data_IF_594091824784
#
_entry.id   IF_594091824784
#
_cell.length_a   1.000
_cell.length_b   1.000
_cell.length_c   1.000
_cell.angle_alpha   90.00
_cell.angle_beta   90.00
_cell.angle_gamma   90.00
#
_symmetry.space_group_name_H-M   'P 1'
#
loop_
_entity.id
_entity.type
_entity.pdbx_description
1 polymer ?
#
# COMPACT_ATOMS: atom_id res chain seq x y z
N UNK A 1 9.51 2.98 5.12
CA UNK A 1 9.52 2.79 6.59
C UNK A 1 10.03 1.60 6.20
N UNK A 2 9.03 0.79 6.11
CA UNK A 2 9.62 -0.95 6.10
C UNK A 2 10.78 -1.65 4.88
N UNK A 3 10.93 -0.80 3.98
CA UNK A 3 11.88 -1.18 2.89
C UNK A 3 12.97 -0.55 3.25
N UNK A 4 12.52 0.50 3.53
CA UNK A 4 14.36 1.45 3.79
C UNK A 4 14.42 2.08 4.87
N UNK A 5 14.68 1.43 5.98
CA UNK A 5 14.29 2.13 7.56
C UNK A 5 15.26 3.80 7.93
N UNK A 6 16.08 3.73 6.54
CA UNK A 6 16.80 4.89 6.92
C UNK A 6 16.86 5.76 6.37
N UNK A 7 15.33 5.89 5.82
CA UNK A 7 15.27 6.68 4.84
C UNK A 7 14.61 7.93 5.47
N UNK A 8 14.98 9.19 5.89
CA UNK A 8 15.02 10.44 6.62
C UNK A 8 14.38 11.41 5.94
N UNK A 9 14.65 11.13 4.17
CA UNK A 9 14.10 11.99 3.37
C UNK A 9 12.04 12.11 2.92
N UNK A 10 11.91 10.63 3.98
CA UNK A 10 10.56 10.80 3.43
C UNK A 10 9.68 11.31 4.89
N UNK A 11 9.21 12.27 4.71
CA UNK A 11 8.60 13.36 5.17
C UNK A 11 6.53 12.74 4.94
N UNK A 12 6.21 12.33 5.80
CA UNK A 12 4.70 11.72 5.39
C UNK A 12 3.85 13.03 5.38
N UNK A 13 2.65 12.70 4.12
CA UNK A 13 2.08 14.00 4.16
C UNK A 13 0.85 14.11 5.42
N UNK A 14 0.72 15.36 5.28
CA UNK A 14 -0.31 15.54 6.72
C UNK A 14 -1.62 15.13 6.36
N UNK A 15 -1.95 14.39 5.34
CA UNK A 15 -3.27 13.52 4.87
C UNK A 15 -2.98 12.36 6.26
N UNK A 16 -1.85 11.90 7.10
CA UNK A 16 -1.98 11.27 8.34
C UNK A 16 -2.44 11.58 9.20
N UNK A 17 -3.07 11.46 9.64
CA UNK A 17 -3.90 11.54 11.15
C UNK A 17 -3.46 10.60 12.10
N UNK A 18 -3.46 10.93 13.25
CA UNK A 18 -2.86 10.17 14.73
C UNK A 18 -3.53 8.91 14.87
N UNK A 19 -4.96 9.48 14.32
CA UNK A 19 -5.85 8.18 14.61
C UNK A 19 -6.04 6.89 13.63
N UNK A 20 -5.27 7.25 12.76
CA UNK A 20 -5.69 6.17 11.11
C UNK A 20 -5.63 4.73 12.02
N UNK A 21 -5.28 4.33 12.69
CA UNK A 21 -5.37 2.99 13.62
C UNK A 21 -6.52 2.40 14.44
N UNK A 22 -7.31 3.88 14.79
CA UNK A 22 -8.58 3.93 15.37
C UNK A 22 -9.92 3.43 14.45
N UNK A 23 -10.25 2.30 13.97
CA UNK A 23 -11.51 2.18 12.90
C UNK A 23 -12.36 3.33 13.32
N UNK A 24 -12.71 3.59 14.71
CA UNK A 24 -14.14 3.93 15.11
C UNK A 24 -14.36 5.37 15.35
N UNK A 25 -12.72 6.00 14.84
CA UNK A 25 -12.48 7.38 14.60
C UNK A 25 -12.75 7.78 13.30
N UNK A 26 -13.32 8.79 12.90
CA UNK A 26 -13.37 9.18 11.45
C UNK A 26 -13.14 10.04 11.44
N UNK A 27 -11.90 10.14 10.31
CA UNK A 27 -11.30 11.43 10.00
C UNK A 27 -12.06 12.74 9.89
N UNK A 28 -12.02 13.97 10.71
CA UNK A 28 -13.05 15.13 10.45
C UNK A 28 -12.56 15.99 9.02
N UNK A 29 -11.82 15.39 8.16
CA UNK A 29 -11.62 16.12 7.33
C UNK A 29 -11.23 14.78 5.65
N UNK A 30 -12.04 15.43 4.86
CA UNK A 30 -12.05 14.42 3.52
C UNK A 30 -10.91 14.37 2.86
N UNK A 31 -10.07 13.87 2.37
CA UNK A 31 -9.35 13.22 1.71
C UNK A 31 -9.74 14.47 0.23
N UNK A 32 -8.85 15.05 -0.63
CA UNK A 32 -9.19 15.44 -1.77
C UNK A 32 -8.36 14.39 -2.94
N UNK A 33 -9.26 14.10 -3.53
CA UNK A 33 -8.90 13.42 -4.93
C UNK A 33 -7.02 13.02 -5.09
N UNK A 34 -7.27 14.66 -5.35
CA UNK A 34 -5.56 14.92 -5.73
C UNK A 34 -4.66 14.95 -4.86
N UNK A 35 -4.83 15.31 -3.56
CA UNK A 35 -3.83 14.88 -2.65
C UNK A 35 -3.32 13.81 -2.84
N UNK A 36 -4.54 12.66 -2.90
CA UNK A 36 -4.63 10.71 -2.96
C UNK A 36 -3.67 10.86 -4.11
N UNK A 37 -3.95 11.40 -4.77
CA UNK A 37 -3.26 10.78 -6.80
C UNK A 37 -1.87 11.47 -6.26
N UNK A 38 -1.15 12.88 -5.78
CA UNK A 38 0.00 13.10 -5.89
C UNK A 38 1.17 12.31 -4.56
N UNK A 39 0.04 11.90 -3.54
CA UNK A 39 1.44 10.93 -2.64
C UNK A 39 1.15 9.47 -3.37
N UNK A 40 -0.14 8.84 -3.81
CA UNK A 40 0.31 7.74 -4.90
C UNK A 40 1.74 7.70 -5.32
N UNK A 41 1.89 8.86 -6.53
CA UNK A 41 2.95 8.92 -7.69
C UNK A 41 4.04 8.92 -6.82
N UNK A 42 4.22 9.92 -5.67
CA UNK A 42 5.55 10.14 -5.04
C UNK A 42 5.73 8.58 -4.80
N UNK A 43 5.01 8.17 -3.58
CA UNK A 43 5.45 6.27 -3.18
C UNK A 43 5.85 6.06 -4.17
N UNK A 44 5.02 5.46 -5.59
CA UNK A 44 5.16 4.65 -6.84
C UNK A 44 6.90 5.03 -7.60
N UNK A 45 6.99 6.19 -7.26
CA UNK A 45 8.53 6.68 -7.90
C UNK A 45 9.41 6.71 -7.09
N UNK A 46 9.40 6.37 -5.70
CA UNK A 46 10.11 6.06 -4.62
C UNK A 46 10.46 4.50 -4.74
N UNK A 47 9.24 3.94 -4.38
CA UNK A 47 9.56 2.29 -4.98
C UNK A 47 10.47 2.18 -6.16
N UNK A 48 9.83 2.94 -7.07
CA UNK A 48 10.65 2.23 -8.44
C UNK A 48 12.58 2.34 -8.16
N UNK A 49 12.14 3.79 -7.86
CA UNK A 49 14.12 4.09 -7.86
C UNK A 49 14.44 2.88 -6.70
N UNK A 50 13.83 2.34 -5.67
CA UNK A 50 13.94 1.76 -4.56
C UNK A 50 14.25 0.39 -5.14
N UNK A 51 13.52 -0.22 -6.02
CA UNK A 51 13.68 -1.10 -6.23
C UNK A 51 14.72 -1.69 -7.76
N UNK A 52 14.52 -0.70 -8.37
CA UNK A 52 15.63 -0.69 -9.64
C UNK A 52 17.30 -0.38 -8.93
N UNK A 53 17.50 -0.23 -7.85
CA UNK A 53 18.57 0.57 -6.77
C UNK A 53 19.22 -0.87 -6.91
N UNK A 54 18.46 -2.42 -6.15
CA UNK A 54 18.71 -3.74 -5.77
C UNK A 54 19.22 -4.30 -6.66
N UNK A 55 20.61 -5.02 -6.27
CA UNK A 55 21.04 -6.39 -6.39
C UNK A 55 19.87 -7.70 -6.00
N UNK A 56 20.35 -8.24 -6.48
CA UNK A 56 20.14 -10.41 -5.94
C UNK A 56 20.03 -10.03 -4.73
N UNK A 57 21.63 -9.72 -4.48
CA UNK A 57 22.56 -10.32 -3.42
C UNK A 57 22.26 -9.09 -2.03
N UNK A 58 21.53 -7.98 -2.72
CA UNK A 58 20.99 -7.57 -1.48
C UNK A 58 19.37 -7.87 -1.02
N UNK A 59 18.70 -8.42 -1.92
CA UNK A 59 17.47 -9.15 -1.21
C UNK A 59 17.96 -10.00 -0.11
N UNK A 60 18.71 -10.95 0.12
CA UNK A 60 18.99 -11.97 1.31
C UNK A 60 19.73 -11.18 2.64
N UNK A 61 19.95 -9.95 2.11
CA UNK A 61 20.58 -9.21 3.47
C UNK A 61 19.81 -8.48 4.40
N UNK A 62 20.28 -7.90 5.35
CA UNK A 62 18.97 -7.81 6.72
C UNK A 62 19.32 -6.09 6.75
N UNK A 63 18.63 -5.29 6.71
CA UNK A 63 18.51 -4.07 7.12
C UNK A 63 18.78 -3.86 8.54
N UNK A 64 20.04 -2.75 8.88
CA UNK A 64 20.27 -2.86 10.12
C UNK A 64 19.07 -2.94 11.27
N UNK A 65 19.24 -3.60 12.36
CA UNK A 65 18.01 -3.61 13.38
C UNK A 65 17.18 -3.99 13.01
N UNK A 66 17.28 -5.53 12.25
CA UNK A 66 15.97 -5.85 11.17
C UNK A 66 15.83 -7.22 11.23
N UNK A 67 15.40 -8.42 11.50
CA UNK A 67 15.35 -9.68 11.60
C UNK A 67 14.91 -10.04 10.71
N UNK A 68 14.41 -9.55 9.58
CA UNK A 68 13.94 -9.79 8.09
C UNK A 68 15.01 -9.28 7.07
N UNK A 69 14.97 -10.27 6.12
CA UNK A 69 15.56 -9.94 4.77
C UNK A 69 14.97 -8.85 4.19
N UNK A 70 15.79 -8.14 3.61
CA UNK A 70 15.04 -7.17 2.33
C UNK A 70 13.94 -7.65 1.68
N UNK A 71 14.00 -9.09 1.06
CA UNK A 71 13.01 -9.80 0.16
C UNK A 71 12.24 -10.11 0.81
N UNK A 72 12.30 -10.21 2.40
CA UNK A 72 10.93 -10.63 2.92
C UNK A 72 9.86 -9.11 3.95
N UNK A 73 10.66 -8.47 3.55
CA UNK A 73 10.19 -7.18 3.97
C UNK A 73 9.17 -6.96 2.43
N UNK A 74 9.69 -6.75 1.29
CA UNK A 74 9.15 -6.49 0.50
C UNK A 74 7.76 -7.34 0.11
N UNK A 75 7.76 -8.86 0.36
CA UNK A 75 7.01 -9.45 0.47
C UNK A 75 5.71 -9.51 1.34
N UNK A 76 6.11 -8.67 2.54
CA UNK A 76 5.41 -8.66 3.24
C UNK A 76 4.77 -7.46 3.12
N UNK A 77 5.52 -6.43 2.76
CA UNK A 77 4.52 -4.95 2.28
C UNK A 77 3.70 -5.45 0.81
N UNK A 78 3.54 -6.33 -0.27
CA UNK A 78 2.83 -6.65 -1.02
C UNK A 78 1.74 -7.19 -0.91
N UNK A 79 2.14 -8.15 0.69
CA UNK A 79 1.07 -8.72 1.42
C UNK A 79 -0.08 -7.77 1.88
N UNK A 80 0.33 -7.31 2.67
CA UNK A 80 -0.38 -5.98 3.03
C UNK A 80 -0.84 -4.71 1.97
N UNK A 81 -0.28 -4.95 0.88
CA UNK A 81 -1.01 -4.16 -0.26
C UNK A 81 -2.25 -5.11 -0.46
N UNK A 82 -2.46 -6.29 -0.72
CA UNK A 82 -3.24 -7.27 -1.29
C UNK A 82 -4.53 -6.97 0.16
N UNK A 83 -4.44 -6.88 1.24
CA UNK A 83 -5.30 -6.93 2.40
C UNK A 83 -5.58 -6.19 2.34
N UNK A 84 -5.24 -4.72 2.31
CA UNK A 84 -6.11 -3.56 2.04
C UNK A 84 -6.81 -3.63 0.49
N UNK A 85 -6.26 -3.74 -0.40
CA UNK A 85 -7.30 -3.89 -1.77
C UNK A 85 -8.37 -4.93 -1.11
N UNK A 86 -8.36 -5.95 -1.03
CA UNK A 86 -9.35 -6.96 -0.38
C UNK A 86 -10.44 -6.13 0.57
N UNK A 87 -10.37 -5.09 1.57
CA UNK A 87 -10.93 -4.83 2.39
C UNK A 87 -11.56 -3.10 1.49
N UNK A 88 -10.99 -2.41 0.74
CA UNK A 88 -11.59 -1.63 -0.11
C UNK A 88 -12.59 -2.56 -1.61
N UNK A 89 -12.48 -3.61 -2.16
CA UNK A 89 -13.63 -4.54 -2.29
C UNK A 89 -14.56 -4.86 -1.72
N UNK A 90 -14.28 -5.04 -0.85
CA UNK A 90 -15.42 -5.64 0.50
C UNK A 90 -16.40 -4.11 0.69
N UNK A 91 -15.33 -3.11 0.72
CA UNK A 91 -16.87 -2.07 1.06
C UNK A 91 -17.38 -1.36 -0.55
N UNK A 92 -17.08 -1.45 -1.32
CA UNK A 92 -17.52 -0.70 -2.84
C UNK A 92 -18.34 -2.18 -3.07
N UNK A 93 -18.69 -3.79 -2.58
CA UNK A 93 -19.04 -4.13 -2.73
C UNK A 93 -20.84 -4.58 -1.97
N UNK A 94 -20.29 -3.75 -0.33
CA UNK A 94 -21.08 -3.97 0.45
C UNK A 94 -22.40 -2.58 0.15
N UNK A 95 -21.43 -1.50 -0.55
CA UNK A 95 -21.98 -0.26 -0.89
C UNK A 95 -22.72 -0.17 -2.14
N UNK A 96 -22.12 -0.62 -3.34
CA UNK A 96 -22.71 -0.85 -4.42
C UNK A 96 -23.72 -2.28 -4.92
N UNK A 97 -23.53 -3.33 -4.52
CA UNK A 97 -23.87 -4.43 -4.63
C UNK A 97 -23.00 -5.15 -5.53
N UNK A 98 -22.16 -4.64 -6.22
CA UNK A 98 -20.80 -4.99 -6.94
C UNK A 98 -19.65 -5.51 -7.03
N UNK A 99 -19.10 -6.65 -6.99
CA UNK A 99 -18.04 -7.18 -7.43
C UNK A 99 -17.39 -6.74 -7.75
N UNK A 100 -15.84 -5.80 -7.59
CA UNK A 100 -14.86 -5.21 -8.57
C UNK A 100 -13.99 -6.15 -9.25
N UNK A 101 -13.80 -6.40 -10.61
CA UNK A 101 -13.02 -7.02 -11.04
C UNK A 101 -11.48 -7.33 -10.88
N UNK A 102 -11.23 -8.12 -10.30
CA UNK A 102 -9.65 -8.49 -10.06
C UNK A 102 -8.71 -8.84 -11.54
N UNK A 103 -7.71 -8.20 -11.54
CA UNK A 103 -6.97 -8.08 -13.37
C UNK A 103 -6.56 -9.32 -13.03
N UNK A 104 -6.68 -10.02 -13.60
CA UNK A 104 -6.04 -11.43 -14.06
C UNK A 104 -6.61 -12.55 -13.51
N UNK A 105 -7.94 -12.35 -13.37
CA UNK A 105 -9.51 -13.68 -13.46
C UNK A 105 -10.11 -13.53 -14.46
N UNK A 106 -10.41 -14.62 -15.57
CA UNK A 106 -10.51 -14.77 -17.11
C UNK A 106 -12.02 -13.78 -17.32
N UNK A 107 -12.39 -12.89 -18.18
CA UNK A 107 -12.74 -11.84 -18.04
C UNK A 107 -14.40 -12.76 -18.24
N UNK A 108 -14.97 -12.50 -17.43
CA UNK A 108 -16.55 -13.10 -17.18
C UNK A 108 -17.26 -11.31 -16.15
N UNK A 109 -18.71 -11.28 -17.32
CA UNK A 109 -19.02 -9.84 -16.75
C UNK A 109 -19.16 -10.09 -14.69
N UNK A 110 -19.42 -8.82 -14.37
CA UNK A 110 -19.56 -8.94 -12.68
C UNK A 110 -20.98 -9.80 -12.66
N UNK A 111 -20.74 -10.20 -11.41
CA UNK A 111 -21.67 -10.76 -11.15
C UNK A 111 -22.85 -10.19 -10.19
N UNK A 112 -23.39 -9.80 -10.39
CA UNK A 112 -24.99 -9.45 -9.56
C UNK A 112 -25.21 -10.33 -8.76
N UNK A 113 -25.66 -10.06 -7.26
CA UNK A 113 -25.67 -10.97 -6.42
C UNK A 113 -27.25 -10.40 -5.98
#
# INVERSE_FOLDING_TARGET
MFINPRDTDFVEPPIHTPHLQELHIYPAVRLDRRAVDDYFYTIKSKLSIYLTSLHDEDLLQRPDNCEWTRFTLILSQYRHLYRHMGMVMGFIEAETGLCPRTLGGGGGPPRAY
#
